data_IF_632118970667
#
_entry.id   IF_632118970667
#
_cell.length_a   1.000
_cell.length_b   1.000
_cell.length_c   1.000
_cell.angle_alpha   90.00
_cell.angle_beta   90.00
_cell.angle_gamma   90.00
#
_symmetry.space_group_name_H-M   'P 1'
#
loop_
_entity.id
_entity.type
_entity.pdbx_description
1 polymer ?
#
# COMPACT_ATOMS: atom_id res chain seq x y z
N UNK A 1 -5.52 -6.84 -5.51
CA UNK A 1 -7.07 -6.19 -5.06
C UNK A 1 -7.71 -7.28 -6.09
N UNK A 2 -8.05 -7.63 -6.94
CA UNK A 2 -8.85 -8.75 -7.15
C UNK A 2 -8.81 -9.96 -6.62
N UNK A 3 -7.46 -10.50 -6.18
CA UNK A 3 -7.19 -11.36 -5.38
C UNK A 3 -7.94 -11.51 -4.25
N UNK A 4 -7.62 -10.13 -3.60
CA UNK A 4 -8.16 -9.84 -2.09
C UNK A 4 -9.98 -10.17 -2.35
N UNK A 5 -10.37 -9.41 -3.35
CA UNK A 5 -12.07 -9.40 -3.04
C UNK A 5 -12.38 -10.57 -3.79
N UNK A 6 -11.62 -11.99 -4.27
CA UNK A 6 -12.09 -12.81 -4.65
C UNK A 6 -12.45 -13.65 -3.28
N UNK A 7 -12.00 -13.41 -2.34
CA UNK A 7 -11.66 -13.87 -0.74
C UNK A 7 -13.51 -13.99 -0.03
N UNK A 8 -14.14 -15.17 -0.18
CA UNK A 8 -15.30 -15.36 0.29
C UNK A 8 -15.72 -14.05 2.00
N UNK A 9 -14.41 -14.04 2.45
CA UNK A 9 -14.38 -13.60 3.58
C UNK A 9 -14.01 -11.77 3.27
N UNK A 10 -13.57 -11.63 2.42
CA UNK A 10 -13.93 -9.76 1.95
C UNK A 10 -14.83 -9.19 1.29
N UNK A 11 -15.35 -8.85 1.86
CA UNK A 11 -16.58 -7.36 1.94
C UNK A 11 -16.18 -6.55 0.76
N UNK A 12 -15.61 -6.57 -0.38
CA UNK A 12 -15.28 -5.61 -1.18
C UNK A 12 -16.37 -4.27 -1.70
N UNK A 13 -15.93 -3.41 -0.86
CA UNK A 13 -17.62 -2.28 -1.72
C UNK A 13 -16.73 -1.09 -3.09
N UNK A 14 -15.71 -1.35 -2.95
CA UNK A 14 -14.82 -0.61 -3.80
C UNK A 14 -15.71 -0.84 -5.53
N UNK A 15 -15.59 0.22 -6.30
CA UNK A 15 -15.86 -0.22 -7.69
C UNK A 15 -15.82 1.36 -8.48
N UNK A 16 -15.01 1.18 -9.86
CA UNK A 16 -14.27 -0.13 -10.19
C UNK A 16 -13.11 -0.49 -9.32
N UNK A 17 -13.05 -2.12 -9.61
CA UNK A 17 -11.90 -2.01 -8.73
C UNK A 17 -10.62 -2.02 -9.64
N UNK A 18 -9.64 -1.23 -8.41
CA UNK A 18 -7.96 -1.27 -9.19
C UNK A 18 -7.56 -2.10 -9.85
N UNK A 19 -7.26 -1.71 -11.31
CA UNK A 19 -6.13 -3.01 -12.16
C UNK A 19 -4.86 -2.88 -11.95
N UNK A 20 -4.34 -2.50 -11.11
CA UNK A 20 -2.98 -2.54 -11.23
C UNK A 20 -3.21 -3.19 -9.28
N UNK A 21 -1.62 -3.31 -8.64
CA UNK A 21 -1.58 -3.34 -7.19
C UNK A 21 -1.66 -1.81 -6.90
N UNK A 22 -2.00 -1.54 -5.59
CA UNK A 22 -2.63 -1.23 -4.76
C UNK A 22 -1.48 -1.45 -3.33
N UNK A 23 -1.36 -0.10 -2.62
CA UNK A 23 -0.44 -0.29 -1.36
C UNK A 23 -1.43 -0.55 -0.34
N UNK A 24 -0.82 -1.92 0.58
CA UNK A 24 -1.55 -2.32 1.90
C UNK A 24 -0.63 -1.68 2.84
N UNK A 25 0.41 -1.80 3.04
CA UNK A 25 1.29 -0.82 3.91
C UNK A 25 2.66 -0.87 3.92
N UNK A 26 3.33 0.62 4.56
CA UNK A 26 5.22 0.11 4.24
C UNK A 26 4.72 0.25 5.77
N UNK A 27 5.69 -1.26 6.29
CA UNK A 27 5.77 -1.84 7.47
C UNK A 27 7.31 -1.96 7.94
N UNK A 28 7.88 -1.02 9.14
CA UNK A 28 8.65 -0.83 9.65
C UNK A 28 9.10 -2.44 10.09
N UNK A 29 10.14 -2.80 10.02
CA UNK A 29 10.40 -4.36 10.54
C UNK A 29 11.54 -4.55 10.85
N UNK A 30 11.68 -6.18 11.71
CA UNK A 30 13.10 -6.62 12.15
C UNK A 30 13.28 -7.47 11.52
N UNK A 31 14.65 -8.51 12.02
CA UNK A 31 14.71 -9.82 11.16
C UNK A 31 14.48 -10.71 12.49
N UNK A 32 13.69 -10.69 13.81
CA UNK A 32 14.24 -11.21 14.85
C UNK A 32 11.97 -11.60 14.88
N UNK A 33 11.16 -10.49 15.23
CA UNK A 33 10.00 -10.44 15.52
C UNK A 33 9.03 -9.37 15.28
N UNK A 34 7.95 -9.56 14.49
CA UNK A 34 7.46 -8.57 13.81
C UNK A 34 6.90 -7.28 14.27
N UNK A 35 7.79 -5.62 14.04
CA UNK A 35 7.52 -4.48 14.83
C UNK A 35 6.26 -4.06 14.67
N UNK A 36 5.72 -3.72 15.82
CA UNK A 36 4.26 -3.07 15.29
C UNK A 36 3.55 -2.49 16.66
N UNK A 37 2.70 -2.20 16.41
CA UNK A 37 2.18 -1.46 17.69
C UNK A 37 2.98 -0.69 18.96
N UNK A 38 4.05 0.36 18.11
CA UNK A 38 4.82 1.06 18.89
C UNK A 38 4.43 2.07 19.89
N UNK A 39 5.02 2.74 20.96
CA UNK A 39 4.04 3.43 21.82
C UNK A 39 4.71 4.74 21.30
N UNK A 40 4.03 5.80 21.14
CA UNK A 40 4.42 7.17 21.02
C UNK A 40 3.70 8.22 21.61
N UNK A 41 4.43 9.30 22.05
CA UNK A 41 3.95 10.24 23.05
C UNK A 41 3.57 11.40 22.48
N UNK A 42 4.02 11.61 21.08
CA UNK A 42 3.47 12.25 20.19
C UNK A 42 2.06 12.90 20.30
N UNK A 43 1.73 14.13 20.43
CA UNK A 43 -0.21 14.45 19.66
C UNK A 43 0.09 14.12 17.69
N UNK A 44 -0.49 13.62 17.30
CA UNK A 44 -0.64 13.00 15.81
C UNK A 44 -1.25 14.22 15.45
N UNK A 45 -0.92 14.89 14.01
CA UNK A 45 -1.54 15.80 13.40
C UNK A 45 -3.02 14.94 12.84
N UNK A 46 -4.16 15.43 12.64
CA UNK A 46 -4.76 14.73 11.24
C UNK A 46 -4.15 14.85 10.03
N UNK A 47 -4.80 13.93 9.67
CA UNK A 47 -4.21 13.49 7.94
C UNK A 47 -4.76 14.40 7.28
N UNK A 48 -4.43 15.77 7.05
CA UNK A 48 -4.78 16.84 6.04
C UNK A 48 -4.89 16.51 4.45
N UNK A 49 -5.66 17.06 3.47
CA UNK A 49 -5.18 16.86 2.36
C UNK A 49 -4.43 17.96 1.48
N UNK A 50 -2.94 17.96 1.77
CA UNK A 50 -2.22 18.59 1.32
C UNK A 50 -1.61 18.74 -0.42
N UNK A 51 -1.93 19.82 -0.79
CA UNK A 51 -1.64 19.22 -2.16
C UNK A 51 -1.89 18.15 -3.08
N UNK A 52 -3.22 17.49 -2.55
CA UNK A 52 -4.09 16.32 -3.18
C UNK A 52 -3.24 14.40 -2.70
N UNK A 53 -2.97 14.86 -1.24
CA UNK A 53 -2.16 13.70 -0.71
C UNK A 53 -3.55 12.72 -0.55
N UNK A 54 -4.49 13.43 -0.08
CA UNK A 54 -5.82 12.13 0.06
C UNK A 54 -6.71 11.54 -1.20
N UNK A 55 -6.09 12.63 -2.44
CA UNK A 55 -6.68 11.89 -4.11
C UNK A 55 -5.60 10.86 -4.47
N UNK A 56 -4.02 11.08 -3.87
CA UNK A 56 -3.22 10.15 -4.67
C UNK A 56 -3.14 9.30 -3.21
N UNK A 57 -3.77 9.16 -2.29
CA UNK A 57 -4.09 8.02 -1.29
C UNK A 57 -4.90 6.96 -1.73
N UNK A 58 -6.25 7.64 -2.05
CA UNK A 58 -7.66 6.82 -2.62
C UNK A 58 -6.96 6.04 -3.87
N UNK A 59 -6.13 6.78 -4.58
CA UNK A 59 -5.81 6.36 -6.33
C UNK A 59 -4.73 5.40 -5.66
N UNK A 60 -4.49 5.11 -5.37
CA UNK A 60 -2.90 4.14 -4.47
C UNK A 60 -2.63 2.99 -3.43
N UNK A 61 -3.33 3.75 -2.59
CA UNK A 61 -3.46 3.50 -1.42
C UNK A 61 -5.56 2.85 -0.90
N UNK A 62 -6.02 2.61 -1.80
CA UNK A 62 -7.50 2.35 -1.18
C UNK A 62 -8.19 1.12 -0.45
N UNK A 63 -8.94 1.50 0.52
CA UNK A 63 -9.72 0.91 1.44
C UNK A 63 -10.51 0.39 -0.01
N UNK A 64 -9.83 -0.85 -0.15
CA UNK A 64 -10.88 -1.83 -0.97
C UNK A 64 -12.64 -2.40 -0.32
N UNK A 65 -12.52 -2.11 1.22
CA UNK A 65 -13.81 -2.69 1.60
C UNK A 65 -14.59 -1.04 1.70
N UNK A 66 -14.24 -0.39 1.28
CA UNK A 66 -14.96 1.13 1.25
C UNK A 66 -15.28 1.82 -0.43
N UNK A 67 -16.60 1.95 -0.56
CA UNK A 67 -16.36 2.58 -2.18
C UNK A 67 -15.83 3.82 -2.32
N UNK A 68 -15.39 3.78 -3.88
CA UNK A 68 -14.56 5.03 -4.37
C UNK A 68 -15.49 6.10 -3.81
N UNK A 69 -15.08 7.27 -3.10
CA UNK A 69 -15.61 8.69 -2.74
C UNK A 69 -16.14 9.19 -4.48
N UNK A 70 -17.00 10.11 -3.85
CA UNK A 70 -18.09 11.29 -5.40
C UNK A 70 -16.93 12.48 -5.21
N UNK A 71 -17.01 12.86 -6.29
CA UNK A 71 -16.19 14.33 -6.64
C UNK A 71 -16.86 15.01 -5.35
N UNK A 72 -15.83 15.87 -4.94
CA UNK A 72 -15.85 16.48 -3.63
C UNK A 72 -16.43 16.16 -2.30
N UNK A 73 -16.12 14.72 -2.24
CA UNK A 73 -16.48 13.91 -0.82
C UNK A 73 -14.84 13.49 -0.63
N UNK A 74 -14.31 13.94 0.81
CA UNK A 74 -12.85 13.36 1.50
C UNK A 74 -13.38 11.89 1.55
N UNK A 75 -12.32 11.11 1.21
CA UNK A 75 -11.89 10.06 0.90
C UNK A 75 -12.05 9.32 2.83
N UNK A 76 -12.51 8.14 3.07
CA UNK A 76 -12.03 7.89 4.48
C UNK A 76 -11.00 7.15 4.82
N UNK A 77 -10.52 7.57 5.97
CA UNK A 77 -9.26 8.05 6.38
C UNK A 77 -8.98 7.01 7.33
N UNK A 78 -9.89 6.25 7.66
CA UNK A 78 -9.43 4.82 9.04
C UNK A 78 -8.44 4.22 8.20
N UNK A 79 -8.87 3.89 6.80
CA UNK A 79 -7.56 2.19 6.68
C UNK A 79 -6.48 3.05 6.93
N UNK A 80 -5.97 4.04 5.95
CA UNK A 80 -4.26 5.07 6.56
C UNK A 80 -3.92 5.19 7.86
N UNK A 81 -5.24 5.63 8.51
CA UNK A 81 -4.92 6.11 10.17
C UNK A 81 -4.17 4.27 10.81
N UNK A 82 -5.06 3.32 10.50
CA UNK A 82 -4.76 1.99 11.06
C UNK A 82 -3.32 1.46 10.99
N UNK A 83 -3.24 2.17 9.73
CA UNK A 83 -2.22 1.20 9.13
C UNK A 83 -0.92 2.51 9.42
N UNK A 84 -1.12 3.24 9.77
CA UNK A 84 -0.32 4.14 10.37
C UNK A 84 0.16 3.89 12.13
N UNK A 85 -0.96 3.62 12.63
CA UNK A 85 -0.99 3.37 14.06
C UNK A 85 -0.33 2.07 14.50
N UNK A 86 -0.84 1.01 13.82
CA UNK A 86 -0.12 -0.24 13.84
C UNK A 86 1.42 -0.46 13.15
N UNK A 87 1.79 -0.02 12.24
CA UNK A 87 3.15 -0.20 11.66
C UNK A 87 3.89 1.16 11.87
N UNK A 88 3.45 2.15 11.10
CA UNK A 88 4.07 4.02 10.71
C UNK A 88 4.75 3.95 12.37
N UNK A 89 4.15 4.44 13.52
CA UNK A 89 4.32 3.90 14.99
C UNK A 89 5.69 3.76 14.80
N UNK A 90 5.94 2.89 14.18
CA UNK A 90 7.71 2.24 14.57
C UNK A 90 8.60 2.98 13.65
N UNK A 91 8.32 3.79 12.89
CA UNK A 91 9.01 4.76 12.02
C UNK A 91 8.99 6.34 12.38
N UNK A 92 8.80 6.49 13.93
CA UNK A 92 9.04 8.15 13.62
C UNK A 92 10.38 8.64 14.07
N UNK A 93 11.01 7.70 14.46
CA UNK A 93 12.66 8.09 14.13
C UNK A 93 12.92 8.07 13.04
N UNK A 94 12.60 7.74 11.68
CA UNK A 94 13.08 8.09 10.09
C UNK A 94 11.53 8.80 9.74
N UNK A 95 10.49 8.75 9.55
CA UNK A 95 9.78 9.57 9.12
C UNK A 95 8.49 10.31 9.91
N UNK A 96 8.48 11.25 9.65
CA UNK A 96 6.94 12.49 10.56
C UNK A 96 5.97 11.47 10.29
N UNK A 97 5.09 12.05 10.76
CA UNK A 97 3.31 11.13 10.30
C UNK A 97 3.19 11.48 9.13
N UNK A 98 3.66 12.99 8.19
CA UNK A 98 3.15 13.10 6.50
C UNK A 98 3.82 12.39 6.05
N UNK A 99 5.35 12.42 6.16
CA UNK A 99 6.42 11.76 5.15
C UNK A 99 5.98 10.50 5.24
N UNK A 100 5.81 9.16 6.08
CA UNK A 100 5.13 8.30 6.24
C UNK A 100 4.17 7.98 5.08
N UNK A 101 3.31 8.59 4.62
CA UNK A 101 2.48 8.54 3.70
C UNK A 101 3.01 8.85 2.30
N UNK A 102 3.76 9.92 2.18
CA UNK A 102 4.05 10.27 0.94
C UNK A 102 5.97 9.79 0.48
N UNK A 103 6.04 9.27 1.68
CA UNK A 103 7.32 8.36 0.92
C UNK A 103 6.61 6.66 0.52
N UNK A 104 5.47 6.73 1.00
CA UNK A 104 5.17 5.11 1.02
C UNK A 104 4.42 5.32 -1.13
N UNK A 105 3.63 6.57 -0.82
CA UNK A 105 3.49 6.85 -2.44
C UNK A 105 4.66 6.81 -3.48
N UNK A 106 5.41 7.55 -3.33
CA UNK A 106 6.82 7.53 -3.66
C UNK A 106 7.33 5.82 -3.91
N UNK A 107 7.55 5.36 -3.13
CA UNK A 107 7.99 3.82 -3.39
C UNK A 107 6.90 2.71 -4.37
N UNK A 108 5.95 3.54 -3.79
CA UNK A 108 5.01 2.82 -5.14
C UNK A 108 4.84 3.13 -6.28
N UNK A 109 4.79 4.76 -6.61
CA UNK A 109 5.46 5.07 -8.06
C UNK A 109 6.68 4.38 -8.47
N UNK A 110 7.56 4.37 -7.51
CA UNK A 110 8.90 3.82 -8.18
C UNK A 110 8.97 2.48 -8.59
N UNK A 111 8.38 1.54 -8.13
CA UNK A 111 8.14 0.28 -8.01
C UNK A 111 7.09 0.08 -8.83
N UNK A 112 6.52 -0.27 -9.91
CA UNK A 112 5.39 -0.60 -10.89
C UNK A 112 5.58 -2.07 -11.30
N UNK A 113 5.29 -2.69 -9.80
CA UNK A 113 5.13 -4.26 -10.09
C UNK A 113 4.36 -4.70 -10.96
N UNK A 114 3.46 -4.17 -11.47
CA UNK A 114 2.80 -4.90 -12.77
C UNK A 114 3.03 -4.97 -14.13
N UNK A 115 3.88 -3.42 -14.45
CA UNK A 115 4.35 -2.98 -15.59
C UNK A 115 6.00 -4.29 -15.36
N UNK A 116 6.93 -4.21 -14.39
CA UNK A 116 7.84 -5.18 -14.05
C UNK A 116 7.25 -6.58 -14.88
N UNK A 117 6.48 -7.13 -14.07
CA UNK A 117 5.61 -8.23 -14.69
C UNK A 117 4.95 -8.36 -15.99
N UNK A 118 4.76 -7.49 -16.88
CA UNK A 118 4.20 -7.41 -17.87
C UNK A 118 5.46 -7.31 -19.02
N UNK A 119 6.25 -6.52 -18.95
CA UNK A 119 7.71 -6.86 -19.06
C UNK A 119 8.67 -8.41 -19.82
N UNK A 120 7.78 -8.88 -18.60
CA UNK A 120 8.55 -10.33 -18.50
C UNK A 120 7.65 -11.25 -18.79
N UNK A 121 6.49 -11.00 -19.67
CA UNK A 121 5.03 -11.80 -20.18
C UNK A 121 4.25 -12.35 -19.29
N UNK A 122 4.08 -11.82 -18.12
CA UNK A 122 2.93 -12.25 -17.09
C UNK A 122 2.19 -11.32 -16.79
N UNK A 123 0.98 -11.88 -16.76
CA UNK A 123 0.06 -11.16 -17.03
C UNK A 123 -1.31 -11.42 -15.96
N UNK A 124 -2.18 -11.12 -15.25
CA UNK A 124 -2.94 -11.44 -14.30
C UNK A 124 -4.17 -11.88 -15.38
N UNK A 125 -3.92 -13.27 -14.38
CA UNK A 125 -4.91 -14.74 -14.79
C UNK A 125 -4.01 -15.79 -15.40
N UNK A 126 -2.74 -15.56 -15.56
CA UNK A 126 -2.08 -16.23 -16.12
C UNK A 126 -1.48 -17.37 -14.87
N UNK A 127 -1.56 -18.65 -15.38
CA UNK A 127 -1.06 -19.72 -14.33
C UNK A 127 0.65 -19.45 -14.71
N UNK A 128 1.94 -19.15 -13.36
CA UNK A 128 3.03 -18.72 -13.26
C UNK A 128 3.62 -19.58 -11.94
N UNK A 129 4.74 -19.65 -12.50
CA UNK A 129 5.49 -20.43 -11.28
C UNK A 129 6.16 -19.00 -10.53
N UNK A 130 5.76 -19.41 -9.09
CA UNK A 130 6.04 -18.26 -8.13
C UNK A 130 8.01 -17.62 -8.16
N UNK A 131 8.73 -19.08 -9.00
CA UNK A 131 9.91 -18.59 -9.00
C UNK A 131 10.17 -17.73 -9.97
N UNK A 132 9.36 -17.53 -11.30
CA UNK A 132 9.72 -16.88 -11.98
C UNK A 132 9.34 -14.97 -11.65
N UNK A 133 8.26 -15.48 -11.31
CA UNK A 133 7.66 -14.13 -10.10
C UNK A 133 8.93 -13.24 -9.63
N UNK A 134 9.04 -13.97 -8.47
CA UNK A 134 10.34 -13.58 -7.48
C UNK A 134 11.52 -13.45 -8.54
N UNK A 135 12.12 -13.81 -9.34
CA UNK A 135 13.26 -13.76 -10.07
C UNK A 135 13.25 -12.33 -10.96
N UNK A 136 11.87 -11.81 -11.61
CA UNK A 136 11.51 -11.26 -12.23
C UNK A 136 11.49 -9.90 -11.34
N UNK A 137 11.16 -9.79 -10.32
CA UNK A 137 10.47 -8.63 -9.59
C UNK A 137 12.22 -8.26 -9.05
N UNK A 138 12.60 -9.05 -8.10
CA UNK A 138 14.48 -9.05 -7.73
C UNK A 138 15.28 -8.43 -8.61
N UNK A 139 15.04 -9.18 -10.00
CA UNK A 139 16.08 -7.82 -10.95
C UNK A 139 16.04 -7.00 -11.33
N UNK A 140 14.58 -6.11 -11.33
CA UNK A 140 13.87 -4.90 -10.98
C UNK A 140 14.98 -4.37 -10.22
N UNK A 141 14.18 -4.70 -9.07
CA UNK A 141 14.09 -3.81 -7.58
C UNK A 141 15.78 -3.85 -7.83
N UNK A 142 16.40 -4.64 -7.76
CA UNK A 142 17.97 -4.65 -7.21
C UNK A 142 17.75 -5.22 -5.88
N UNK A 143 16.98 -6.27 -5.50
CA UNK A 143 16.68 -6.54 -3.85
C UNK A 143 16.53 -8.22 -4.13
N UNK A 144 16.97 -9.11 -3.62
CA UNK A 144 17.18 -10.62 -3.64
C UNK A 144 15.43 -10.59 -2.56
N UNK A 145 14.75 -11.33 -2.68
CA UNK A 145 13.89 -12.14 -1.80
C UNK A 145 14.40 -12.54 -0.44
N UNK A 146 14.27 -11.79 0.58
CA UNK A 146 14.33 -12.24 1.88
C UNK A 146 14.06 -13.88 2.64
#
# INVERSE_FOLDING_TARGET
PKSYCSLETSRCLRKPLPSKFTIHGLWPDNYSWPLRDCKYTIQLPKLEDTAGLLDELDKDWPDLTKRRPRPNETPNKKFWISQWEKHGSCALSVYTFEEYFTETLKMKRRFNILGILGKNSMRPGDNVDPKKVVRSISKYTKHDAA
#
